data_IF_844456255194
#
_entry.id   IF_844456255194
#
_cell.length_a   1.000
_cell.length_b   1.000
_cell.length_c   1.000
_cell.angle_alpha   90.00
_cell.angle_beta   90.00
_cell.angle_gamma   90.00
#
_symmetry.space_group_name_H-M   'P 1'
#
loop_
_entity.id
_entity.type
_entity.pdbx_description
1 polymer ?
#
# COMPACT_ATOMS: atom_id res chain seq x y z
N UNK A 1 -48.17 -57.10 32.31
CA UNK A 1 -47.95 -56.84 31.06
C UNK A 1 -48.08 -55.01 31.02
N UNK A 2 -46.86 -54.15 30.52
CA UNK A 2 -45.45 -54.39 29.56
C UNK A 2 -44.53 -53.35 30.66
N UNK A 3 -43.51 -53.24 31.20
CA UNK A 3 -42.78 -52.39 31.51
C UNK A 3 -42.03 -51.88 30.13
N UNK A 4 -42.11 -50.81 29.54
CA UNK A 4 -41.54 -50.36 28.79
C UNK A 4 -40.21 -49.30 29.61
N UNK A 5 -39.01 -49.81 28.80
CA UNK A 5 -37.84 -49.01 29.45
C UNK A 5 -37.60 -47.80 28.89
N UNK A 6 -37.82 -47.12 28.83
CA UNK A 6 -37.12 -45.64 28.35
C UNK A 6 -35.84 -45.62 27.88
N UNK A 7 -35.25 -45.38 26.87
CA UNK A 7 -34.38 -45.78 25.93
C UNK A 7 -33.78 -43.86 25.97
N UNK A 8 -32.38 -43.40 26.44
CA UNK A 8 -32.20 -42.22 26.68
C UNK A 8 -31.12 -42.04 25.56
N UNK A 9 -31.57 -41.29 24.15
CA UNK A 9 -30.94 -40.88 22.96
C UNK A 9 -29.80 -40.03 23.53
N UNK A 10 -28.41 -39.79 24.16
CA UNK A 10 -27.85 -38.91 24.02
C UNK A 10 -27.60 -38.12 22.00
N UNK A 11 -28.88 -37.20 22.26
CA UNK A 11 -27.93 -36.39 20.87
C UNK A 11 -26.51 -35.62 21.32
N UNK A 12 -25.61 -36.19 20.47
CA UNK A 12 -24.22 -35.15 20.53
C UNK A 12 -24.50 -34.01 19.53
N UNK A 13 -24.65 -32.96 19.52
CA UNK A 13 -24.89 -31.61 19.16
C UNK A 13 -23.41 -31.40 19.11
N UNK A 14 -22.96 -31.88 17.93
CA UNK A 14 -21.53 -31.30 17.48
C UNK A 14 -21.72 -30.02 17.15
N UNK A 15 -21.11 -29.10 18.05
CA UNK A 15 -21.46 -27.65 18.01
C UNK A 15 -20.16 -27.96 16.74
N UNK A 16 -20.67 -27.55 15.40
CA UNK A 16 -19.46 -26.74 14.60
C UNK A 16 -19.22 -25.52 15.30
N UNK A 17 -18.11 -25.02 15.58
CA UNK A 17 -17.78 -24.07 15.50
C UNK A 17 -17.10 -23.06 14.33
N UNK A 18 -18.39 -22.25 13.84
CA UNK A 18 -17.31 -21.69 13.28
C UNK A 18 -16.52 -20.48 14.16
N UNK A 19 -15.13 -20.64 14.07
CA UNK A 19 -14.62 -20.44 14.66
C UNK A 19 -14.46 -18.46 13.98
N UNK A 20 -15.37 -17.70 14.33
CA UNK A 20 -15.19 -16.29 13.99
C UNK A 20 -14.34 -15.82 14.21
N UNK A 21 -13.64 -15.23 13.15
CA UNK A 21 -12.20 -14.31 13.62
C UNK A 21 -12.39 -13.63 14.56
N UNK A 22 -11.34 -13.37 15.61
CA UNK A 22 -11.24 -12.36 16.46
C UNK A 22 -11.43 -10.87 15.81
N UNK A 23 -12.18 -10.09 17.08
CA UNK A 23 -12.21 -8.26 16.12
C UNK A 23 -11.13 -7.24 15.79
N UNK A 24 -11.50 -7.43 14.93
CA UNK A 24 -10.22 -6.77 13.78
C UNK A 24 -9.85 -7.63 12.54
N UNK A 25 -9.88 -8.81 12.68
CA UNK A 25 -9.94 -10.10 11.66
C UNK A 25 -11.04 -10.18 10.46
N UNK A 26 -10.93 -10.15 9.41
CA UNK A 26 -11.71 -10.78 8.36
C UNK A 26 -11.17 -12.33 7.91
N UNK A 27 -12.88 -12.85 8.47
CA UNK A 27 -12.62 -14.28 7.29
C UNK A 27 -12.67 -14.25 6.11
N UNK A 28 -11.85 -15.02 5.61
CA UNK A 28 -11.74 -15.01 3.69
C UNK A 28 -11.34 -16.66 3.24
N UNK A 29 -12.36 -17.12 3.13
CA UNK A 29 -11.80 -18.80 2.27
C UNK A 29 -11.91 -19.75 3.71
N UNK A 30 -12.37 -19.88 5.02
CA UNK A 30 -12.29 -20.18 6.49
C UNK A 30 -10.93 -19.76 6.98
N UNK A 31 -10.12 -18.69 6.59
CA UNK A 31 -8.99 -17.97 7.52
C UNK A 31 -9.15 -16.73 7.54
N UNK A 32 -8.50 -16.15 8.80
CA UNK A 32 -8.64 -14.74 9.17
C UNK A 32 -7.31 -13.68 8.66
N UNK A 33 -7.87 -13.27 8.46
CA UNK A 33 -6.93 -11.82 7.92
C UNK A 33 -7.21 -10.13 8.56
N UNK A 34 -5.87 -9.70 8.87
CA UNK A 34 -6.01 -8.28 10.04
C UNK A 34 -6.69 -7.39 8.63
N UNK A 35 -7.65 -6.78 9.37
CA UNK A 35 -8.00 -5.37 8.34
C UNK A 35 -7.50 -4.63 8.11
N UNK A 36 -6.62 -3.92 8.70
CA UNK A 36 -5.27 -3.46 8.69
C UNK A 36 -4.58 -3.66 7.89
N UNK A 37 -3.71 -4.88 7.73
CA UNK A 37 -2.84 -5.29 6.65
C UNK A 37 -3.72 -5.66 5.19
N UNK A 38 -4.65 -6.10 5.41
CA UNK A 38 -5.67 -6.23 4.07
C UNK A 38 -5.88 -4.71 3.23
N UNK A 39 -6.12 -3.87 4.20
CA UNK A 39 -6.54 -2.58 3.82
C UNK A 39 -5.16 -1.59 3.21
N UNK A 40 -3.99 -1.68 3.59
CA UNK A 40 -2.91 -1.12 2.64
C UNK A 40 -2.52 -2.16 1.78
N UNK A 41 -2.82 -3.36 1.76
CA UNK A 41 -2.81 -3.89 0.14
C UNK A 41 -4.12 -3.48 -0.63
N UNK A 42 -4.85 -3.22 -0.12
CA UNK A 42 -6.36 -2.69 -0.79
C UNK A 42 -6.10 -1.30 -1.46
N UNK A 43 -4.94 -0.51 -0.63
CA UNK A 43 -4.79 0.84 -0.75
C UNK A 43 -3.76 0.56 -2.11
N UNK A 44 -2.79 0.11 -2.03
CA UNK A 44 -1.85 0.05 -2.88
C UNK A 44 -2.47 -0.18 -4.39
N UNK A 45 -3.15 -1.37 -4.48
CA UNK A 45 -4.03 -1.60 -5.58
C UNK A 45 -5.00 -0.04 -6.17
N UNK A 46 -5.64 0.30 -5.16
CA UNK A 46 -6.68 1.10 -5.83
C UNK A 46 -5.45 2.21 -5.90
N UNK A 47 -4.78 2.79 -5.17
CA UNK A 47 -3.29 3.90 -5.87
C UNK A 47 -3.18 3.60 -7.04
N UNK A 48 -3.00 2.32 -7.57
CA UNK A 48 -2.62 2.04 -9.02
C UNK A 48 -3.39 2.24 -10.07
N UNK A 49 -4.41 2.00 -9.78
CA UNK A 49 -5.78 2.22 -10.41
C UNK A 49 -6.40 3.87 -10.38
N UNK A 50 -5.95 4.46 -9.98
CA UNK A 50 -6.13 5.83 -9.84
C UNK A 50 -5.10 7.14 -10.20
N UNK A 51 -3.56 5.87 -10.41
CA UNK A 51 -2.30 6.77 -10.35
C UNK A 51 -2.41 7.07 -12.22
N UNK A 52 -3.26 6.94 -13.16
CA UNK A 52 -3.71 7.00 -14.60
C UNK A 52 -2.21 6.99 -15.25
N UNK A 53 -0.86 6.07 -15.19
CA UNK A 53 -0.17 5.66 -15.19
C UNK A 53 -0.27 5.11 -16.41
N UNK A 54 0.43 5.39 -18.11
CA UNK A 54 0.41 5.03 -19.22
C UNK A 54 1.82 4.12 -19.27
N UNK A 55 1.39 2.74 -19.23
CA UNK A 55 2.68 1.78 -19.52
C UNK A 55 2.60 1.63 -20.91
N UNK A 56 1.97 2.02 -21.49
CA UNK A 56 2.15 2.00 -23.37
C UNK A 56 1.04 0.71 -23.59
N UNK A 57 0.27 0.12 -22.61
CA UNK A 57 -0.02 -1.06 -23.09
C UNK A 57 -1.19 -0.62 -24.17
N UNK A 58 -1.21 -1.72 -24.96
CA UNK A 58 -2.09 -2.48 -25.97
C UNK A 58 -3.29 -2.96 -25.74
N UNK A 59 -4.13 -2.75 -26.87
CA UNK A 59 -5.29 -2.98 -26.84
C UNK A 59 -5.92 -4.56 -27.03
N UNK A 60 -4.55 -5.31 -27.21
CA UNK A 60 -4.74 -6.57 -26.81
C UNK A 60 -3.59 -7.42 -26.29
N UNK A 61 -3.10 -6.66 -25.28
CA UNK A 61 -2.22 -7.48 -23.80
C UNK A 61 -3.14 -7.17 -22.72
N UNK A 62 -4.05 -8.23 -22.62
CA UNK A 62 -5.09 -8.27 -20.98
C UNK A 62 -4.25 -8.15 -19.85
N UNK A 63 -2.73 -8.52 -19.88
CA UNK A 63 -1.94 -8.48 -18.24
C UNK A 63 -1.16 -7.60 -18.92
N UNK A 64 -1.15 -5.96 -19.45
CA UNK A 64 -0.94 -4.79 -19.20
C UNK A 64 -2.01 -3.85 -18.86
N UNK A 65 -1.21 -3.67 -17.64
CA UNK A 65 -2.01 -2.45 -16.75
C UNK A 65 -1.26 -2.17 -15.29
N UNK A 66 -1.69 -1.50 -14.52
CA UNK A 66 -1.42 -1.54 -12.89
C UNK A 66 -2.69 -1.45 -12.04
N UNK A 67 -2.30 -2.09 -11.30
CA UNK A 67 -1.42 -3.27 -10.80
C UNK A 67 -1.61 -4.15 -12.10
N UNK A 68 -1.11 -5.44 -11.97
CA UNK A 68 -0.58 -6.31 -13.27
C UNK A 68 -2.12 -6.66 -12.99
N UNK A 69 -2.89 -6.91 -14.11
CA UNK A 69 -4.12 -7.82 -14.26
C UNK A 69 -3.50 -9.29 -14.25
N UNK A 70 -2.85 -9.51 -14.61
CA UNK A 70 -2.38 -10.75 -15.08
C UNK A 70 -3.23 -11.93 -13.12
N UNK A 71 -2.67 -11.00 -12.19
CA UNK A 71 -2.98 -11.51 -11.22
C UNK A 71 -4.23 -12.01 -10.56
N UNK A 72 -4.82 -11.19 -10.92
CA UNK A 72 -6.63 -11.60 -11.48
C UNK A 72 -7.00 -12.76 -12.41
N UNK A 73 -5.93 -13.47 -13.12
CA UNK A 73 -6.00 -14.47 -14.12
C UNK A 73 -6.28 -16.03 -12.71
N UNK A 74 -7.39 -16.77 -13.52
CA UNK A 74 -7.43 -18.14 -12.98
C UNK A 74 -5.76 -18.78 -13.52
N UNK A 75 -4.84 -18.32 -13.99
CA UNK A 75 -3.74 -19.57 -14.25
C UNK A 75 -2.89 -18.44 -13.30
N UNK A 76 -3.36 -17.64 -12.43
CA UNK A 76 -2.16 -16.89 -12.02
C UNK A 76 -1.59 -18.05 -10.94
N UNK A 77 -0.31 -17.78 -10.66
CA UNK A 77 0.51 -18.47 -10.15
C UNK A 77 1.05 -18.14 -8.15
N UNK A 78 0.58 -16.84 -8.06
CA UNK A 78 1.31 -15.94 -6.92
C UNK A 78 0.69 -16.86 -5.87
N UNK A 79 1.30 -17.13 -4.85
CA UNK A 79 0.99 -18.08 -3.66
C UNK A 79 0.80 -17.21 -2.64
N UNK A 80 -0.17 -17.52 -1.63
CA UNK A 80 -0.40 -16.88 -0.06
C UNK A 80 0.10 -18.14 0.55
N UNK A 81 0.78 -18.18 1.80
CA UNK A 81 1.29 -18.75 2.36
C UNK A 81 0.33 -18.65 4.14
N UNK A 82 -0.03 -19.48 4.54
CA UNK A 82 -0.67 -18.78 5.88
C UNK A 82 -0.11 -19.94 6.88
N UNK A 83 0.59 -19.72 8.26
CA UNK A 83 1.05 -20.74 9.23
C UNK A 83 1.80 -21.63 8.52
N UNK A 84 2.43 -21.32 7.26
CA UNK A 84 3.65 -22.29 6.85
C UNK A 84 2.76 -23.30 6.27
N UNK A 85 1.34 -23.14 5.68
CA UNK A 85 0.65 -23.57 4.96
C UNK A 85 0.38 -22.94 3.66
N UNK A 86 0.70 -23.40 2.21
CA UNK A 86 0.60 -22.81 1.05
C UNK A 86 -0.95 -22.98 0.73
N UNK A 87 -1.27 -22.15 0.22
CA UNK A 87 -2.63 -22.10 -0.36
C UNK A 87 -2.33 -21.00 -1.97
N UNK A 88 -3.36 -21.89 -2.61
CA UNK A 88 -3.20 -21.77 -4.44
C UNK A 88 -4.42 -20.61 -4.45
N UNK A 89 -3.72 -19.21 -4.52
CA UNK A 89 -4.82 -18.22 -4.75
C UNK A 89 -4.79 -17.71 -6.48
N UNK A 90 -5.71 -18.30 -6.76
CA UNK A 90 -5.99 -17.69 -8.17
C UNK A 90 -6.85 -16.69 -7.99
N UNK A 91 -6.81 -15.71 -9.48
CA UNK A 91 -7.50 -15.19 -9.43
C UNK A 91 -8.94 -15.36 -10.07
N UNK A 92 -10.13 -14.86 -9.91
CA UNK A 92 -11.29 -14.94 -9.87
C UNK A 92 -12.09 -14.02 -11.43
N UNK A 93 -10.95 -14.04 -12.25
CA UNK A 93 -11.19 -13.04 -13.42
C UNK A 93 -12.25 -11.89 -13.24
N UNK A 94 -13.24 -11.19 -12.45
CA UNK A 94 -13.96 -10.73 -12.04
C UNK A 94 -13.05 -9.15 -12.86
N UNK A 95 -12.22 -8.83 -13.61
CA UNK A 95 -11.31 -7.67 -13.94
C UNK A 95 -10.87 -6.91 -12.78
N UNK A 96 -10.74 -7.25 -11.28
CA UNK A 96 -10.55 -6.26 -10.27
C UNK A 96 -9.10 -7.14 -9.60
N UNK A 97 -8.16 -6.60 -9.47
CA UNK A 97 -6.96 -7.31 -8.40
C UNK A 97 -7.05 -7.27 -6.85
N UNK A 98 -7.53 -8.03 -5.71
CA UNK A 98 -7.58 -7.71 -4.91
C UNK A 98 -6.34 -8.14 -4.08
N UNK A 99 -6.84 -7.88 -2.45
CA UNK A 99 -5.71 -7.77 -1.39
C UNK A 99 -4.73 -9.24 -1.72
N UNK A 100 -5.51 -10.16 -1.76
CA UNK A 100 -4.85 -11.75 -1.83
C UNK A 100 -4.33 -12.57 -3.07
N UNK A 101 -4.48 -11.36 -4.31
CA UNK A 101 -3.69 -11.87 -5.67
C UNK A 101 -2.54 -11.09 -5.45
N UNK A 102 -2.88 -9.81 -4.67
CA UNK A 102 -0.96 -9.16 -4.81
C UNK A 102 -0.17 -9.54 -4.56
N UNK A 103 0.29 -9.98 -5.79
CA UNK A 103 2.41 -10.59 -5.46
C UNK A 103 2.36 -12.08 -4.37
N UNK A 104 2.87 -12.13 -4.03
CA UNK A 104 3.81 -12.91 -3.11
C UNK A 104 3.32 -12.95 -1.53
N UNK A 105 2.76 -13.65 -0.95
CA UNK A 105 2.53 -13.14 0.51
C UNK A 105 2.78 -14.67 1.25
N UNK A 106 2.95 -13.75 2.15
CA UNK A 106 3.43 -14.76 3.85
C UNK A 106 2.60 -13.73 5.30
N UNK A 107 1.79 -14.92 5.63
CA UNK A 107 1.26 -14.67 6.55
C UNK A 107 1.28 -15.62 7.91
N UNK A 108 1.34 -14.78 9.31
CA UNK A 108 1.48 -15.41 10.33
C UNK A 108 0.23 -15.37 11.50
N UNK A 109 -0.58 -16.12 11.59
CA UNK A 109 -1.94 -15.64 12.52
C UNK A 109 -2.62 -14.28 12.29
N UNK A 110 -2.54 -14.65 11.09
CA UNK A 110 -3.48 -13.26 9.88
C UNK A 110 -2.99 -12.20 9.85
N UNK A 111 -1.35 -12.34 10.32
CA UNK A 111 -1.11 -10.85 10.27
C UNK A 111 0.05 -11.35 8.90
N UNK A 112 0.30 -10.43 8.16
CA UNK A 112 1.51 -10.10 6.78
C UNK A 112 2.84 -9.76 7.49
N UNK A 113 3.29 -11.05 7.22
CA UNK A 113 5.07 -10.86 7.75
C UNK A 113 5.89 -10.49 5.95
N UNK A 114 5.55 -11.02 5.07
CA UNK A 114 5.91 -10.92 3.72
C UNK A 114 4.90 -10.55 3.00
N UNK A 115 5.70 -9.61 1.95
CA UNK A 115 5.03 -9.16 0.94
C UNK A 115 6.24 -8.53 -0.12
N UNK A 116 5.96 -10.05 -1.18
CA UNK A 116 7.21 -9.69 -2.55
C UNK A 116 6.18 -9.24 -3.92
N UNK A 117 6.26 -7.89 -4.19
CA UNK A 117 5.54 -7.14 -5.15
C UNK A 117 7.04 -6.64 -6.29
N UNK A 118 8.04 -6.90 -6.20
CA UNK A 118 9.55 -6.63 -6.62
C UNK A 118 9.73 -7.50 -8.08
N UNK A 119 10.50 -7.03 -8.66
CA UNK A 119 11.09 -6.90 -10.16
C UNK A 119 11.19 -8.10 -10.66
N UNK A 120 10.55 -9.82 -9.37
CA UNK A 120 10.61 -11.23 -9.89
C UNK A 120 9.43 -11.39 -10.05
N UNK A 121 8.57 -10.36 -9.45
CA UNK A 121 7.22 -10.69 -8.88
C UNK A 121 6.05 -10.23 -10.47
N UNK A 122 6.51 -8.97 -10.54
CA UNK A 122 6.13 -8.11 -11.79
C UNK A 122 4.71 -7.48 -11.48
N UNK A 123 4.90 -7.14 -10.18
CA UNK A 123 3.43 -6.48 -9.72
C UNK A 123 2.85 -5.41 -10.41
N UNK A 124 3.90 -4.38 -11.04
CA UNK A 124 3.75 -3.12 -11.85
C UNK A 124 2.72 -2.38 -11.06
N UNK A 125 2.91 -2.28 -9.38
CA UNK A 125 2.52 -0.94 -8.70
C UNK A 125 2.81 0.00 -9.28
N UNK A 126 1.59 1.29 -9.25
CA UNK A 126 2.10 2.40 -9.24
C UNK A 126 1.16 3.28 -8.28
N UNK A 127 1.04 5.09 -8.50
CA UNK A 127 0.65 5.79 -7.59
C UNK A 127 1.56 5.72 -6.70
N UNK A 128 0.88 6.36 -5.03
CA UNK A 128 1.55 6.66 -3.88
C UNK A 128 1.61 5.17 -2.87
N UNK A 129 3.02 5.15 -2.13
CA UNK A 129 2.65 4.35 -0.88
C UNK A 129 1.65 5.11 0.09
N UNK A 130 0.72 4.38 0.71
CA UNK A 130 -0.29 5.14 1.41
C UNK A 130 0.28 5.45 2.98
N UNK A 131 -0.11 6.10 3.71
CA UNK A 131 0.65 6.90 4.78
C UNK A 131 -0.05 5.61 5.69
N UNK A 132 -1.04 4.98 5.66
CA UNK A 132 -1.34 3.63 6.64
C UNK A 132 -0.34 2.49 6.47
N UNK A 133 1.10 2.61 5.40
CA UNK A 133 1.59 1.09 5.51
C UNK A 133 2.18 0.80 7.08
N UNK A 134 2.33 2.07 7.93
CA UNK A 134 2.59 1.15 9.33
C UNK A 134 1.72 0.49 10.25
N UNK A 135 0.39 -0.01 9.47
CA UNK A 135 -1.03 -0.90 9.67
C UNK A 135 -0.11 -2.28 9.93
N UNK A 136 1.21 -2.62 8.84
CA UNK A 136 1.53 -3.76 9.04
C UNK A 136 2.78 -4.31 9.80
N UNK A 137 2.20 -3.91 11.24
CA UNK A 137 2.89 -4.14 12.21
C UNK A 137 3.94 -5.18 12.33
N UNK A 138 3.83 -6.66 11.64
CA UNK A 138 4.24 -7.46 11.74
C UNK A 138 5.21 -7.96 10.01
N UNK A 139 5.71 -7.18 9.43
CA UNK A 139 6.65 -6.89 7.89
C UNK A 139 7.74 -7.08 8.66
N UNK A 140 8.23 -8.34 8.10
CA UNK A 140 9.51 -8.75 8.19
C UNK A 140 10.05 -8.36 6.69
N UNK A 141 9.56 -8.61 5.84
CA UNK A 141 9.53 -8.55 4.07
C UNK A 141 8.46 -8.22 3.54
N UNK A 142 9.21 -6.66 3.12
CA UNK A 142 8.81 -5.75 2.13
C UNK A 142 9.37 -5.45 0.79
N UNK A 143 9.26 -5.69 0.48
CA UNK A 143 9.73 -5.91 -1.53
C UNK A 143 8.82 -5.26 -2.43
N UNK A 144 9.06 -4.56 -2.69
CA UNK A 144 8.23 -3.36 -3.75
C UNK A 144 9.45 -2.74 -5.19
N UNK A 145 10.52 -3.36 -4.92
CA UNK A 145 11.50 -2.74 -6.22
C UNK A 145 11.07 -2.72 -7.62
N UNK A 146 11.21 -1.90 -8.52
CA UNK A 146 10.88 -2.64 -10.08
C UNK A 146 9.77 -2.04 -10.45
N UNK A 147 8.78 -1.51 -9.59
CA UNK A 147 7.37 -0.87 -9.63
C UNK A 147 7.42 0.60 -10.53
N UNK A 148 6.10 1.04 -10.43
CA UNK A 148 6.30 2.24 -10.80
C UNK A 148 5.34 3.61 -9.66
N UNK A 149 5.58 3.04 -8.42
CA UNK A 149 5.31 3.91 -7.55
C UNK A 149 6.15 5.13 -7.29
N UNK A 150 5.22 6.07 -7.28
CA UNK A 150 5.55 7.53 -7.30
C UNK A 150 4.96 8.65 -5.85
N UNK A 151 5.37 9.72 -5.94
CA UNK A 151 5.48 10.81 -5.19
C UNK A 151 6.05 10.51 -3.70
N UNK A 152 5.73 11.26 -2.92
CA UNK A 152 6.60 11.34 -1.75
C UNK A 152 6.59 9.99 -0.51
N UNK A 153 7.28 9.43 0.11
CA UNK A 153 7.17 8.16 0.87
C UNK A 153 6.65 8.73 2.25
N UNK A 154 5.99 8.09 2.64
CA UNK A 154 5.43 8.44 4.02
C UNK A 154 6.24 8.08 5.23
N UNK A 155 6.42 9.25 6.47
CA UNK A 155 7.30 8.75 7.60
C UNK A 155 6.99 7.47 8.05
N UNK A 156 5.49 7.51 8.11
CA UNK A 156 5.04 6.02 9.01
C UNK A 156 6.02 4.79 8.14
N UNK A 157 6.58 4.72 7.39
CA UNK A 157 7.41 3.60 6.39
C UNK A 157 8.21 3.26 7.67
N UNK A 158 8.95 4.28 8.58
CA UNK A 158 10.34 4.23 9.63
C UNK A 158 9.48 3.53 10.56
N UNK A 159 8.09 3.53 11.02
CA UNK A 159 7.82 2.90 12.20
C UNK A 159 7.32 1.24 11.99
N UNK A 160 8.21 0.65 10.84
CA UNK A 160 7.94 -0.88 10.49
C UNK A 160 8.97 -1.52 10.96
N UNK A 161 10.27 -1.05 11.12
CA UNK A 161 11.56 -1.08 11.95
C UNK A 161 12.39 -2.00 11.23
N UNK A 162 12.09 -2.08 10.24
CA UNK A 162 12.44 -2.88 8.72
C UNK A 162 14.04 -3.03 8.96
N UNK A 163 14.71 -3.85 8.40
CA UNK A 163 16.21 -3.56 8.77
C UNK A 163 17.01 -3.46 7.36
N UNK A 164 17.01 -1.96 7.05
CA UNK A 164 17.42 -1.83 5.78
C UNK A 164 18.70 -1.92 5.47
N UNK A 165 19.53 -2.51 5.85
CA UNK A 165 20.60 -3.04 5.19
C UNK A 165 20.36 -4.34 4.78
N UNK A 166 19.51 -5.04 4.59
CA UNK A 166 19.25 -6.21 4.12
C UNK A 166 18.50 -5.99 2.74
N UNK A 167 18.53 -5.93 1.63
CA UNK A 167 18.35 -5.87 0.71
C UNK A 167 16.65 -7.10 -0.09
N UNK A 168 17.42 -8.47 1.09
CA UNK A 168 16.46 -9.17 0.85
C UNK A 168 15.19 -9.14 1.91
N UNK A 169 15.21 -8.08 2.54
CA UNK A 169 14.11 -8.33 3.63
C UNK A 169 13.32 -6.75 2.95
N UNK A 170 13.95 -5.86 2.92
CA UNK A 170 13.62 -4.36 1.82
C UNK A 170 13.75 -3.88 1.40
N UNK A 171 13.41 -3.33 0.00
CA UNK A 171 13.83 -2.84 -0.96
C UNK A 171 12.50 -2.09 -1.89
N UNK A 172 12.77 -0.73 -2.16
CA UNK A 172 12.05 0.08 -3.18
C UNK A 172 12.71 0.79 -4.56
N UNK A 173 13.56 0.13 -4.40
CA UNK A 173 14.99 0.55 -5.71
C UNK A 173 13.78 0.70 -6.74
N UNK A 174 14.44 1.40 -7.58
CA UNK A 174 14.05 1.21 -9.28
C UNK A 174 12.50 1.55 -9.14
N UNK A 175 11.98 2.49 -8.97
CA UNK A 175 10.55 3.20 -8.32
C UNK A 175 10.77 4.83 -8.87
N UNK A 176 9.66 5.23 -9.34
CA UNK A 176 9.90 7.07 -9.59
C UNK A 176 9.37 7.91 -8.08
N UNK A 177 10.05 7.41 -6.82
CA UNK A 177 9.45 7.99 -5.54
C UNK A 177 10.50 8.90 -5.71
N UNK A 178 10.12 10.14 -4.85
CA UNK A 178 10.37 11.51 -5.16
C UNK A 178 11.14 12.69 -3.47
N UNK A 179 11.84 12.62 -3.25
CA UNK A 179 12.19 13.22 -2.46
C UNK A 179 11.40 14.68 -1.94
N UNK A 180 11.08 15.06 -0.77
CA UNK A 180 12.17 14.57 0.68
C UNK A 180 11.76 12.87 0.99
N UNK A 181 12.86 12.32 1.44
CA UNK A 181 12.51 10.85 1.81
C UNK A 181 12.46 10.84 3.09
N UNK A 182 12.04 9.89 3.88
CA UNK A 182 11.99 9.49 5.08
C UNK A 182 13.62 9.71 5.91
N UNK A 183 13.36 9.98 7.31
CA UNK A 183 14.57 10.07 8.04
C UNK A 183 15.41 8.82 8.03
N UNK A 184 14.17 7.70 8.07
CA UNK A 184 14.93 6.44 8.02
C UNK A 184 16.23 5.93 6.37
N UNK A 185 15.53 6.88 5.71
CA UNK A 185 16.62 6.31 4.40
C UNK A 185 17.85 6.04 4.45
N UNK A 186 18.10 6.61 5.66
CA UNK A 186 20.32 6.49 5.67
C UNK A 186 20.76 8.02 5.22
N UNK A 187 21.73 8.47 5.37
CA UNK A 187 22.51 9.46 4.69
C UNK A 187 23.40 8.55 4.04
N UNK A 188 23.37 8.68 2.33
CA UNK A 188 24.54 8.15 1.66
C UNK A 188 24.08 6.45 0.90
N UNK A 189 22.86 6.24 1.44
CA UNK A 189 22.43 4.84 0.83
C UNK A 189 22.24 4.95 -1.02
N UNK A 190 23.19 4.43 -1.51
CA UNK A 190 22.79 4.13 -2.93
C UNK A 190 21.77 3.06 -3.48
N UNK A 191 21.40 2.26 -2.07
CA UNK A 191 19.85 1.54 -1.45
C UNK A 191 18.80 2.25 -2.41
N UNK A 192 18.80 3.16 -2.47
CA UNK A 192 17.33 4.03 -3.23
C UNK A 192 17.37 4.63 -4.40
N UNK A 193 18.10 4.25 -5.66
CA UNK A 193 18.04 4.89 -6.73
C UNK A 193 16.57 4.61 -6.80
N UNK A 194 16.25 5.90 -7.05
CA UNK A 194 14.62 6.38 -8.11
C UNK A 194 14.82 7.09 -8.96
N UNK A 195 14.06 6.93 -10.25
CA UNK A 195 13.73 7.81 -11.23
C UNK A 195 12.82 9.42 -10.96
N UNK A 196 13.52 10.21 -10.28
CA UNK A 196 13.45 11.58 -9.94
C UNK A 196 12.67 12.39 -11.66
N UNK A 197 12.68 11.83 -12.24
CA UNK A 197 12.84 12.81 -13.33
C UNK A 197 11.47 13.51 -13.92
N UNK A 198 10.58 13.03 -12.87
CA UNK A 198 9.21 13.40 -13.07
C UNK A 198 7.90 14.03 -11.89
N UNK A 199 9.11 13.99 -10.99
CA UNK A 199 8.88 15.02 -9.07
C UNK A 199 7.97 15.90 -9.64
N UNK A 200 6.86 15.86 -9.00
CA UNK A 200 6.14 17.24 -8.07
C UNK A 200 7.48 18.30 -7.23
N UNK A 201 7.76 19.36 -7.76
CA UNK A 201 8.18 20.49 -6.87
C UNK A 201 7.56 20.21 -5.59
N UNK A 202 8.30 20.62 -4.33
CA UNK A 202 7.44 21.19 -3.42
C UNK A 202 7.32 22.99 -3.67
N UNK A 203 5.93 22.70 -2.96
CA UNK A 203 5.40 24.23 -3.16
C UNK A 203 4.19 24.42 -4.68
N UNK A 204 4.02 23.12 -5.07
CA UNK A 204 3.22 22.75 -6.26
C UNK A 204 1.93 22.10 -5.60
N UNK A 205 1.47 22.79 -4.89
CA UNK A 205 0.10 21.84 -3.58
C UNK A 205 -0.95 21.32 -4.39
N UNK A 206 -1.12 22.06 -5.71
CA UNK A 206 -2.22 21.33 -6.23
C UNK A 206 -2.13 20.13 -7.27
N UNK A 207 -0.69 19.70 -7.38
CA UNK A 207 -0.52 18.55 -8.00
C UNK A 207 -0.63 19.14 -9.86
N UNK A 208 -0.44 20.30 -10.36
CA UNK A 208 -0.70 20.63 -11.59
C UNK A 208 0.45 20.77 -12.96
N UNK A 209 1.79 20.67 -12.11
CA UNK A 209 2.83 20.51 -11.97
C UNK A 209 3.60 22.32 -12.27
N UNK A 210 2.88 22.95 -11.49
CA UNK A 210 3.12 24.96 -12.00
C UNK A 210 2.91 25.41 -10.64
N UNK A 211 4.20 26.19 -10.11
CA UNK A 211 3.60 26.91 -8.77
C UNK A 211 3.66 27.69 -9.05
N UNK A 212 2.05 28.13 -8.60
CA UNK A 212 1.66 29.55 -9.03
C UNK A 212 0.38 29.92 -7.79
N UNK A 213 -0.12 31.26 -8.22
CA UNK A 213 -1.06 31.80 -7.36
C UNK A 213 -2.64 30.35 -6.26
N UNK A 214 -2.74 29.28 -7.48
CA UNK A 214 -3.80 28.22 -6.94
C UNK A 214 -2.49 27.45 -5.92
N UNK A 215 -1.95 27.40 -5.85
CA UNK A 215 -0.92 26.44 -4.74
C UNK A 215 -1.15 27.44 -3.13
N UNK A 216 -1.12 28.55 -3.81
CA UNK A 216 -0.87 29.49 -2.50
C UNK A 216 -2.33 29.29 -1.68
N UNK A 217 -3.87 29.81 -2.77
CA UNK A 217 -5.19 29.39 -2.69
C UNK A 217 -5.27 27.82 -1.74
N UNK A 218 -4.73 27.01 -2.21
CA UNK A 218 -5.28 25.92 -1.64
C UNK A 218 -4.41 25.98 -0.07
N UNK A 219 -3.27 26.16 -0.36
CA UNK A 219 -2.26 25.99 0.79
C UNK A 219 -2.75 26.34 2.16
N UNK A 220 -3.71 27.76 1.49
CA UNK A 220 -4.51 28.94 2.51
C UNK A 220 -5.71 28.13 3.38
N UNK A 221 -6.58 27.15 2.48
CA UNK A 221 -7.82 26.40 2.77
C UNK A 221 -7.18 25.38 3.90
N UNK A 222 -6.05 24.58 3.71
CA UNK A 222 -5.49 23.90 4.32
C UNK A 222 -4.83 24.48 5.93
N UNK A 223 -4.18 25.49 6.01
CA UNK A 223 -4.12 26.29 7.04
C UNK A 223 -5.21 26.74 8.30
N UNK A 224 -6.26 27.09 7.50
CA UNK A 224 -7.25 27.53 8.31
C UNK A 224 -8.59 26.73 8.22
N UNK A 225 -8.24 25.12 7.54
CA UNK A 225 -8.75 24.27 8.26
C UNK A 225 -10.40 23.94 7.42
N UNK A 226 -10.07 24.84 5.88
CA UNK A 226 -11.21 24.45 5.27
C UNK A 226 -11.10 23.18 4.94
N UNK A 227 -10.49 22.81 4.39
CA UNK A 227 -10.16 21.33 3.58
C UNK A 227 -9.20 20.78 4.75
N UNK A 228 -8.75 19.33 4.67
CA UNK A 228 -7.51 18.94 5.40
C UNK A 228 -6.90 18.07 3.80
N UNK A 229 -5.85 18.21 3.90
CA UNK A 229 -4.44 17.76 2.98
C UNK A 229 -4.46 16.31 2.98
N UNK A 230 -3.93 15.47 2.11
CA UNK A 230 -3.43 14.10 2.31
C UNK A 230 -2.25 14.05 2.64
N UNK A 231 -1.77 13.17 2.65
CA UNK A 231 0.32 12.99 2.48
C UNK A 231 0.99 13.76 2.33
N UNK A 232 0.22 13.37 0.75
CA UNK A 232 1.32 13.85 -0.65
C UNK A 232 1.53 15.56 -0.18
N UNK A 233 -0.35 16.06 0.04
CA UNK A 233 -0.15 17.82 -0.36
C UNK A 233 0.48 18.29 1.05
N UNK A 234 0.48 17.40 1.93
CA UNK A 234 1.11 18.01 3.24
C UNK A 234 2.41 18.24 3.17
N UNK A 235 3.42 17.28 2.71
CA UNK A 235 4.86 17.19 2.15
C UNK A 235 5.22 18.44 1.11
N UNK A 236 4.39 18.48 0.05
CA UNK A 236 4.17 19.79 -0.78
C UNK A 236 3.96 20.90 -0.54
N UNK A 237 3.37 21.13 0.97
CA UNK A 237 2.76 22.19 1.41
C UNK A 237 4.04 22.87 2.58
N UNK A 238 4.74 22.17 2.78
CA UNK A 238 6.18 22.50 3.75
C UNK A 238 6.95 22.94 2.55
N UNK A 239 6.79 24.05 2.48
CA UNK A 239 7.63 24.46 1.53
C UNK A 239 9.80 25.22 1.91
N UNK A 240 9.56 25.25 2.99
CA UNK A 240 10.89 25.29 4.42
C UNK A 240 11.30 24.34 4.55
N UNK A 241 10.71 23.06 4.86
CA UNK A 241 11.01 22.01 5.61
C UNK A 241 11.42 21.73 6.97
N UNK A 242 10.35 22.88 7.82
CA UNK A 242 10.79 22.61 9.16
C UNK A 242 9.76 21.76 9.71
N UNK A 243 8.82 21.34 8.96
CA UNK A 243 7.60 20.04 9.73
C UNK A 243 6.37 20.76 9.72
N UNK A 244 6.13 22.07 9.11
CA UNK A 244 5.01 22.48 9.58
C UNK A 244 4.57 23.26 8.00
N UNK A 245 3.39 23.01 7.55
CA UNK A 245 2.73 23.44 6.92
C UNK A 245 2.17 25.35 7.11
N UNK A 246 2.70 26.45 7.38
CA UNK A 246 1.70 27.59 7.78
C UNK A 246 2.44 28.52 6.55
N UNK A 247 2.29 30.25 7.57
CA UNK A 247 2.43 31.54 6.74
C UNK A 247 3.51 31.74 6.09
N UNK A 248 4.63 30.92 6.69
CA UNK A 248 6.14 30.84 6.57
C UNK A 248 6.05 30.39 4.71
N UNK A 249 5.18 28.99 4.74
CA UNK A 249 5.42 28.86 3.49
C UNK A 249 4.90 29.75 2.19
N UNK A 250 3.61 29.62 2.45
CA UNK A 250 2.69 31.09 1.63
C UNK A 250 3.82 32.40 1.64
N UNK A 251 4.37 32.81 2.43
CA UNK A 251 5.06 33.71 1.96
C UNK A 251 6.71 32.97 1.28
N UNK A 252 7.24 32.06 1.12
CA UNK A 252 8.14 32.03 0.38
C UNK A 252 7.38 31.32 -1.12
N UNK A 253 6.47 30.68 -0.98
CA UNK A 253 5.96 30.33 -2.21
C UNK A 253 5.56 31.77 -3.38
N UNK A 254 4.86 32.88 -2.40
CA UNK A 254 4.57 33.97 -2.79
C UNK A 254 5.92 34.39 -3.44
N UNK A 255 6.88 34.46 -2.53
CA UNK A 255 8.18 35.37 -3.16
C UNK A 255 8.99 34.13 -4.29
N UNK A 256 8.86 32.98 -4.16
CA UNK A 256 9.08 32.30 -5.95
C UNK A 256 8.32 32.89 -6.92
N UNK A 257 6.97 33.04 -6.98
CA UNK A 257 6.03 33.29 -7.41
C UNK A 257 6.20 34.93 -8.93
N UNK A 258 6.53 35.87 -7.55
CA UNK A 258 6.66 37.47 -8.23
C UNK A 258 8.18 37.49 -8.66
N UNK A 259 9.30 36.44 -8.48
CA UNK A 259 10.74 37.27 -8.80
C UNK A 259 10.67 36.18 -10.29
#
# INVERSE_FOLDING_TARGET
MRNITLMVFYFIFSFLFSQDCDPGYTEINELCFHEGDLRVLQKLIDNSYQSGIDLGCEEWDPYCGSPNPFMDADDSWMWVVVDSTYFEWSGDQDGIVEPLELGLQEWNNGRLTTLMCGAYIYCQLSGTIPEEINQLTEIETLRLEGNYLSGFIPETLCELQLEEADYLQFDLTANRLCPPYPECSGEGSDFWYQDTSSCTNIGDVNFDYSINIQDIIQLIRFIVNIETPDYQQTVASDFNFDGFFDVLDVIQIVELIIN
#
